data_IF_300978767894
#
_entry.id   IF_300978767894
#
_cell.length_a   1.000
_cell.length_b   1.000
_cell.length_c   1.000
_cell.angle_alpha   90.00
_cell.angle_beta   90.00
_cell.angle_gamma   90.00
#
_symmetry.space_group_name_H-M   'P 1'
#
loop_
_entity.id
_entity.type
_entity.pdbx_description
1 polymer ?
#
# COMPACT_ATOMS: atom_id res chain seq x y z
N UNK A 1 -3.72 26.66 15.03
CA UNK A 1 -4.20 24.77 14.43
C UNK A 1 -3.33 24.05 13.33
N UNK A 2 -2.69 23.29 13.66
CA UNK A 2 -1.72 22.72 12.27
C UNK A 2 -3.05 21.87 11.95
N UNK A 3 -3.45 22.17 10.60
CA UNK A 3 -4.78 21.34 9.81
C UNK A 3 -3.86 20.26 9.12
N UNK A 4 -4.25 19.02 9.41
CA UNK A 4 -3.42 17.92 8.62
C UNK A 4 -3.91 18.41 7.08
N UNK A 5 -3.47 17.96 6.24
CA UNK A 5 -3.55 17.84 4.43
C UNK A 5 -4.62 17.42 4.54
N UNK A 6 -5.41 17.66 3.01
CA UNK A 6 -6.22 16.48 2.69
C UNK A 6 -5.41 15.32 1.36
N UNK A 7 -5.53 14.85 1.83
CA UNK A 7 -4.70 13.35 1.22
C UNK A 7 -5.07 11.89 1.02
N UNK A 8 -4.25 11.57 0.52
CA UNK A 8 -3.93 9.83 1.06
C UNK A 8 -2.30 9.78 1.49
N UNK A 9 -2.19 9.04 2.75
CA UNK A 9 -1.62 8.94 3.65
C UNK A 9 -0.65 7.64 3.24
N UNK A 10 0.23 7.18 3.44
CA UNK A 10 0.54 5.91 3.46
C UNK A 10 1.75 6.08 4.61
N UNK A 11 0.92 4.71 5.29
CA UNK A 11 2.17 4.45 6.71
C UNK A 11 2.49 2.82 7.10
N UNK A 12 3.67 2.52 7.16
CA UNK A 12 3.99 0.93 7.53
C UNK A 12 3.67 0.13 8.69
N UNK A 13 3.33 -1.23 8.64
CA UNK A 13 3.41 -1.88 9.73
C UNK A 13 4.60 -2.00 10.49
N UNK A 14 4.77 -1.98 11.69
CA UNK A 14 5.75 -1.97 12.78
C UNK A 14 5.88 -3.25 13.06
N UNK A 15 4.90 -4.15 12.74
CA UNK A 15 5.26 -5.46 12.74
C UNK A 15 4.95 -6.32 11.14
N UNK A 16 6.07 -7.40 10.90
CA UNK A 16 6.53 -8.02 9.47
C UNK A 16 5.71 -9.17 9.55
N UNK A 17 5.02 -9.52 8.52
CA UNK A 17 3.94 -10.72 8.29
C UNK A 17 4.82 -11.52 7.16
N UNK A 18 4.93 -13.43 7.14
CA UNK A 18 4.83 -13.93 6.48
C UNK A 18 3.99 -13.49 4.96
N UNK A 19 4.44 -14.17 4.37
CA UNK A 19 3.26 -14.27 2.41
C UNK A 19 1.72 -14.54 2.92
N UNK A 20 1.59 -15.31 3.88
CA UNK A 20 -0.01 -15.70 4.25
C UNK A 20 -0.62 -14.92 4.95
N UNK A 21 -0.51 -13.06 4.10
CA UNK A 21 -1.59 -12.27 4.90
C UNK A 21 -3.21 -12.28 4.63
N UNK A 22 -3.77 -13.21 4.14
CA UNK A 22 -4.86 -13.48 3.76
C UNK A 22 -5.32 -14.56 5.45
N UNK A 23 -4.56 -14.89 6.27
CA UNK A 23 -4.79 -15.63 7.96
C UNK A 23 -5.46 -14.37 8.67
N UNK A 24 -5.61 -13.29 8.36
CA UNK A 24 -5.53 -12.06 9.32
C UNK A 24 -7.04 -11.87 8.79
N UNK A 25 -8.31 -12.38 8.27
CA UNK A 25 -9.53 -11.94 7.79
C UNK A 25 -10.01 -13.36 6.84
N UNK A 26 -11.45 -12.48 5.94
CA UNK A 26 -12.14 -13.56 5.05
C UNK A 26 -11.51 -13.95 3.81
N UNK A 27 -11.30 -12.38 3.83
CA UNK A 27 -10.39 -12.37 2.39
C UNK A 27 -9.26 -12.09 2.44
N UNK A 28 -8.12 -11.82 1.12
CA UNK A 28 -6.80 -10.98 1.33
C UNK A 28 -7.33 -9.53 1.18
N UNK A 29 -8.01 -8.94 0.82
CA UNK A 29 -8.28 -7.22 0.77
C UNK A 29 -8.80 -6.99 2.87
N UNK A 30 -9.41 -8.00 2.85
CA UNK A 30 -10.26 -7.67 4.79
C UNK A 30 -9.08 -8.17 5.21
N UNK A 31 -8.26 -9.06 5.24
CA UNK A 31 -7.14 -9.49 6.08
C UNK A 31 -5.99 -8.34 6.28
N UNK A 32 -5.92 -7.55 4.77
CA UNK A 32 -5.19 -6.27 4.36
C UNK A 32 -5.74 -4.86 5.29
N UNK A 33 -7.11 -4.67 5.79
CA UNK A 33 -7.48 -4.17 6.06
C UNK A 33 -7.42 -3.97 7.49
N UNK A 34 -7.61 -5.45 8.33
CA UNK A 34 -7.72 -5.95 9.71
C UNK A 34 -6.48 -5.18 10.42
N UNK A 35 -4.91 -5.86 9.33
CA UNK A 35 -3.37 -5.92 9.54
C UNK A 35 -3.33 -4.41 9.59
N UNK A 36 -3.76 -3.31 8.75
CA UNK A 36 -3.91 -2.28 8.94
C UNK A 36 -4.40 -1.14 10.08
N UNK A 37 -5.67 -1.41 10.02
CA UNK A 37 -6.57 -0.89 11.33
C UNK A 37 -5.81 -1.13 12.60
N UNK A 38 -5.02 -2.20 12.99
CA UNK A 38 -4.37 -2.51 14.09
C UNK A 38 -2.86 -1.79 14.20
N UNK A 39 -2.40 -1.81 13.04
CA UNK A 39 -1.13 -0.86 13.17
C UNK A 39 -0.87 0.16 12.97
N UNK A 40 -1.97 0.75 12.36
CA UNK A 40 -2.70 2.31 12.21
C UNK A 40 -2.21 3.40 13.92
N UNK A 41 -2.55 3.04 15.22
CA UNK A 41 -2.55 3.67 16.02
C UNK A 41 -0.90 3.71 16.63
N UNK A 42 0.15 3.02 16.30
CA UNK A 42 1.39 2.68 16.34
C UNK A 42 2.06 2.84 15.47
N UNK A 43 1.62 3.67 14.22
CA UNK A 43 2.39 4.38 13.07
C UNK A 43 2.57 5.48 13.60
N UNK A 44 3.75 6.44 12.53
CA UNK A 44 4.09 7.50 12.63
C UNK A 44 3.30 8.61 12.10
N UNK A 45 2.06 7.90 11.54
CA UNK A 45 0.83 8.46 10.82
C UNK A 45 0.44 9.61 11.73
N UNK A 46 1.00 10.96 10.73
CA UNK A 46 0.08 12.37 11.39
C UNK A 46 -1.26 12.89 11.42
N UNK A 47 -1.76 11.88 10.22
CA UNK A 47 -3.50 11.83 10.27
C UNK A 47 -4.11 10.55 10.62
N UNK A 48 -4.16 10.24 11.99
CA UNK A 48 -4.71 9.54 12.65
C UNK A 48 -6.45 9.47 12.44
N UNK A 49 -6.72 10.32 11.64
CA UNK A 49 -8.47 9.98 11.71
C UNK A 49 -8.92 9.71 10.45
N UNK A 50 -7.95 9.48 9.60
CA UNK A 50 -9.05 9.23 8.10
C UNK A 50 -9.86 7.82 8.55
N UNK A 51 -10.99 7.68 7.75
CA UNK A 51 -11.96 6.89 8.05
C UNK A 51 -11.59 5.55 7.43
N UNK A 52 -11.16 5.72 6.53
CA UNK A 52 -10.86 3.96 5.49
C UNK A 52 -9.19 4.03 5.62
N UNK A 53 -8.99 2.68 5.67
CA UNK A 53 -7.43 2.19 5.31
C UNK A 53 -7.14 0.46 4.66
N UNK A 54 -6.59 0.92 3.22
CA UNK A 54 -6.20 -0.48 3.56
C UNK A 54 -5.36 -0.99 2.59
N UNK A 55 -4.46 -2.10 3.39
CA UNK A 55 -3.25 -2.72 2.54
C UNK A 55 -2.81 -2.60 1.57
N UNK A 56 -1.12 -1.69 0.95
CA UNK A 56 -1.23 -1.60 0.13
C UNK A 56 -0.51 -2.81 -0.72
N UNK A 57 -1.46 -3.72 -0.97
CA UNK A 57 -1.15 -5.11 -1.21
C UNK A 57 -2.13 -5.38 -2.50
N UNK A 58 -1.60 -5.94 -3.84
CA UNK A 58 -2.39 -6.25 -5.18
C UNK A 58 -3.03 -7.89 -4.85
N UNK A 59 -4.52 -7.88 -5.01
CA UNK A 59 -5.05 -9.05 -4.37
C UNK A 59 -5.66 -9.28 -6.26
N UNK A 60 -5.92 -10.64 -5.89
CA UNK A 60 -6.64 -11.07 -7.26
C UNK A 60 -7.85 -10.31 -7.60
N UNK A 61 -8.66 -9.90 -6.22
CA UNK A 61 -10.14 -9.70 -6.50
C UNK A 61 -9.63 -8.12 -6.88
N UNK A 62 -9.06 -7.50 -5.82
CA UNK A 62 -8.36 -6.00 -5.98
C UNK A 62 -7.15 -5.52 -6.00
N UNK A 63 -6.89 -5.69 -7.48
CA UNK A 63 -5.44 -4.80 -7.92
C UNK A 63 -5.14 -3.57 -7.42
N UNK A 64 -3.85 -3.27 -7.20
CA UNK A 64 -3.58 -1.85 -6.76
C UNK A 64 -4.15 -0.86 -7.78
N UNK A 65 -3.95 -0.92 -8.62
CA UNK A 65 -4.68 0.15 -9.97
C UNK A 65 -5.75 0.06 -9.90
N UNK A 66 -6.57 -0.57 -9.40
CA UNK A 66 -8.45 -0.48 -9.10
C UNK A 66 -8.81 0.21 -7.05
N UNK A 67 -8.04 0.28 -6.69
CA UNK A 67 -8.21 0.80 -5.27
C UNK A 67 -9.11 1.90 -5.27
N UNK A 68 -8.97 2.83 -6.83
CA UNK A 68 -9.75 4.31 -6.87
C UNK A 68 -11.29 3.96 -7.20
N UNK A 69 -11.34 2.90 -7.74
CA UNK A 69 -12.84 2.31 -8.27
C UNK A 69 -13.38 1.31 -6.71
N UNK A 70 -12.50 0.32 -6.54
CA UNK A 70 -13.11 -0.71 -5.48
C UNK A 70 -13.35 0.22 -4.46
N UNK A 71 -12.19 1.42 -3.36
CA UNK A 71 -12.33 1.55 -2.53
C UNK A 71 -12.85 3.18 -1.94
N UNK A 72 -13.21 3.96 -3.31
CA UNK A 72 -13.41 4.93 -3.11
C UNK A 72 -12.28 6.13 -3.32
N UNK A 73 -10.94 5.72 -3.23
CA UNK A 73 -9.48 6.06 -3.20
C UNK A 73 -9.38 7.31 -4.00
N UNK A 74 -9.70 8.48 -3.62
CA UNK A 74 -9.10 9.96 -4.18
C UNK A 74 -8.18 10.11 -5.18
N UNK A 75 -8.35 10.43 -6.26
CA UNK A 75 -7.72 10.29 -6.88
C UNK A 75 -6.82 11.68 -7.44
N UNK A 76 -7.75 12.82 -7.24
CA UNK A 76 -6.86 14.16 -7.11
C UNK A 76 -6.40 15.17 -6.14
N UNK A 77 -5.81 13.90 -5.17
CA UNK A 77 -5.55 14.49 -4.25
C UNK A 77 -4.12 14.08 -3.42
N UNK A 78 -3.01 14.70 -3.23
CA UNK A 78 -1.61 14.00 -3.03
C UNK A 78 -1.54 12.88 -2.09
N UNK A 79 -0.61 12.07 -2.21
CA UNK A 79 0.18 10.97 -1.70
C UNK A 79 1.17 11.33 -0.61
N UNK A 80 0.96 11.27 0.65
CA UNK A 80 2.16 11.36 1.56
C UNK A 80 2.75 10.27 2.20
N UNK A 81 3.65 10.31 3.08
CA UNK A 81 4.34 9.23 3.80
C UNK A 81 3.39 9.66 5.18
N UNK A 82 3.96 9.04 6.07
CA UNK A 82 3.32 9.37 7.57
C UNK A 82 3.71 10.32 7.75
N UNK A 83 4.56 10.60 8.07
CA UNK A 83 4.99 12.20 8.68
C UNK A 83 4.72 13.19 7.83
N UNK A 84 3.88 13.37 6.49
CA UNK A 84 3.42 14.27 5.66
C UNK A 84 4.52 14.69 4.33
N UNK A 85 5.08 14.02 4.10
CA UNK A 85 6.52 14.00 3.17
C UNK A 85 5.57 13.49 2.05
N UNK A 86 5.32 14.65 1.48
CA UNK A 86 5.09 14.18 0.03
C UNK A 86 5.79 13.45 -0.74
N UNK A 87 4.91 11.76 -1.22
CA UNK A 87 5.45 10.87 -1.85
C UNK A 87 5.36 11.16 -3.62
N UNK A 88 3.80 11.31 -4.09
CA UNK A 88 3.33 12.00 -5.27
C UNK A 88 2.30 13.14 -5.66
N UNK A 89 2.25 13.51 -6.71
CA UNK A 89 1.51 14.77 -6.45
C UNK A 89 -0.22 14.41 -6.51
N UNK A 90 -0.36 13.28 -6.99
CA UNK A 90 -1.68 12.55 -7.12
C UNK A 90 -1.90 10.83 -6.64
N UNK A 91 -2.62 10.06 -7.22
CA UNK A 91 -3.08 8.65 -6.72
C UNK A 91 -2.71 7.89 -8.64
N UNK A 92 -3.02 8.53 -9.43
CA UNK A 92 -3.03 8.50 -10.51
C UNK A 92 -1.29 8.32 -11.21
N UNK A 93 -1.02 9.22 -10.48
CA UNK A 93 1.10 9.17 -10.69
C UNK A 93 1.49 8.23 -9.91
N UNK A 94 0.84 8.08 -8.89
CA UNK A 94 1.64 7.29 -7.46
C UNK A 94 1.16 5.88 -8.42
N UNK A 95 0.04 5.00 -8.77
CA UNK A 95 0.05 3.76 -9.09
C UNK A 95 -0.33 3.93 -11.03
N UNK A 96 0.38 5.13 -11.75
CA UNK A 96 0.19 5.35 -13.15
C UNK A 96 0.88 4.06 -13.88
N UNK A 97 -0.15 3.50 -14.80
CA UNK A 97 0.49 2.18 -15.52
C UNK A 97 1.02 2.54 -17.09
N UNK A 98 0.49 3.62 -17.75
CA UNK A 98 1.17 4.21 -18.69
C UNK A 98 2.04 4.72 -18.63
N UNK A 99 2.45 5.68 -17.68
CA UNK A 99 3.74 6.16 -17.85
C UNK A 99 4.20 6.49 -16.13
N UNK A 100 5.02 5.42 -16.20
CA UNK A 100 5.64 5.13 -14.33
C UNK A 100 6.37 6.18 -14.09
N UNK A 101 6.09 6.99 -13.26
CA UNK A 101 6.19 8.52 -12.26
C UNK A 101 6.88 7.82 -11.24
N UNK A 102 8.55 8.45 -11.28
CA UNK A 102 9.16 8.16 -10.16
C UNK A 102 8.55 9.08 -8.82
N UNK A 103 8.89 8.11 -7.66
CA UNK A 103 8.23 9.00 -6.53
C UNK A 103 8.97 10.19 -6.19
N UNK A 104 8.83 11.63 -5.61
CA UNK A 104 9.46 12.53 -5.05
C UNK A 104 10.50 12.59 -3.89
N UNK A 105 10.01 11.36 -3.26
CA UNK A 105 11.11 10.89 -2.07
C UNK A 105 11.02 9.14 -2.21
N UNK A 106 12.15 8.37 -1.70
CA UNK A 106 11.62 7.42 -1.04
C UNK A 106 10.83 6.82 0.32
N UNK A 107 10.33 5.84 -0.17
CA UNK A 107 9.47 5.43 1.48
C UNK A 107 10.35 5.42 2.53
N UNK A 108 11.57 4.96 2.58
CA UNK A 108 12.33 5.42 3.72
C UNK A 108 12.27 6.90 3.92
N UNK A 109 12.80 7.69 3.02
CA UNK A 109 13.10 9.41 2.96
C UNK A 109 11.81 9.79 3.78
N UNK A 110 10.49 9.06 3.35
CA UNK A 110 9.00 9.42 4.06
C UNK A 110 8.79 9.08 5.31
N UNK A 111 9.65 8.23 6.05
CA UNK A 111 9.33 7.51 7.47
C UNK A 111 8.82 6.58 7.60
N UNK A 112 8.88 5.55 6.24
CA UNK A 112 7.68 4.35 6.51
C UNK A 112 8.96 3.11 6.53
N UNK A 113 10.41 2.91 7.16
CA UNK A 113 11.60 2.73 7.45
C UNK A 113 11.79 2.28 5.64
N UNK A 114 13.42 1.41 6.10
CA UNK A 114 14.08 1.03 5.56
C UNK A 114 14.19 -0.03 4.74
N UNK A 115 13.15 -1.24 5.14
CA UNK A 115 13.07 -2.68 4.95
C UNK A 115 11.77 -2.37 3.82
N UNK A 116 12.17 -3.73 3.02
CA UNK A 116 11.25 -3.85 2.15
C UNK A 116 9.63 -4.52 2.28
N UNK A 117 8.97 -4.11 1.73
CA UNK A 117 7.58 -4.61 2.26
C UNK A 117 7.28 -5.79 0.63
N UNK A 118 5.69 -6.73 1.33
CA UNK A 118 5.05 -7.10 0.45
C UNK A 118 4.01 -6.05 -0.22
N UNK A 119 4.02 -6.23 -1.73
CA UNK A 119 3.70 -5.66 -2.71
C UNK A 119 2.41 -6.41 -3.66
N UNK A 120 3.04 -7.63 -3.63
CA UNK A 120 2.06 -8.41 -4.23
C UNK A 120 1.57 -8.28 -5.74
N UNK A 121 2.26 -7.35 -6.11
CA UNK A 121 2.29 -6.75 -7.37
C UNK A 121 3.27 -6.69 -8.64
N UNK A 122 3.44 -6.50 -9.83
CA UNK A 122 4.22 -5.82 -10.77
C UNK A 122 4.07 -3.96 -10.42
N UNK A 123 5.15 -3.44 -11.50
CA UNK A 123 4.68 -2.11 -11.50
C UNK A 123 3.67 -1.49 -11.59
N UNK A 124 2.93 -1.97 -12.89
CA UNK A 124 1.61 -1.45 -12.64
C UNK A 124 0.38 -1.64 -11.62
N UNK A 125 1.02 -2.28 -10.77
CA UNK A 125 0.05 -2.66 -9.99
C UNK A 125 -0.76 -3.61 -10.08
N UNK A 126 -0.78 -4.30 -10.93
CA UNK A 126 -1.71 -5.72 -11.41
C UNK A 126 -0.97 -6.83 -10.18
N UNK A 127 -1.75 -7.83 -9.74
CA UNK A 127 -1.44 -8.62 -9.04
C UNK A 127 -0.29 -9.48 -9.68
N UNK A 128 0.50 -10.07 -9.14
CA UNK A 128 1.80 -11.20 -9.63
C UNK A 128 2.29 -11.48 -7.94
N UNK A 129 3.23 -13.10 -8.31
CA UNK A 129 3.84 -13.13 -7.11
C UNK A 129 3.33 -13.49 -6.00
N UNK A 130 1.98 -13.67 -5.59
CA UNK A 130 1.22 -13.24 -4.48
C UNK A 130 1.04 -14.90 -2.98
N UNK A 131 1.99 -15.23 -3.38
CA UNK A 131 2.04 -16.10 -1.98
C UNK A 131 0.65 -16.99 -2.31
N UNK A 132 0.49 -17.40 -3.27
CA UNK A 132 -0.87 -17.91 -3.50
C UNK A 132 -2.17 -17.52 -2.96
N UNK A 133 -2.22 -15.89 -4.03
CA UNK A 133 -3.48 -15.20 -3.20
C UNK A 133 -2.94 -15.06 -1.63
N UNK A 134 -1.86 -14.84 -0.75
CA UNK A 134 -1.65 -14.99 0.45
C UNK A 134 -2.18 -15.61 1.31
N UNK A 135 -2.51 -16.92 0.72
CA UNK A 135 -2.53 -18.09 1.89
C UNK A 135 -1.31 -19.27 1.82
N UNK A 136 -0.29 -19.03 1.40
CA UNK A 136 0.91 -19.40 1.96
C UNK A 136 1.82 -18.96 2.42
N UNK A 137 2.64 -19.67 3.30
CA UNK A 137 3.37 -19.21 4.07
C UNK A 137 4.98 -20.11 4.29
N UNK A 138 5.36 -20.95 2.77
CA UNK A 138 6.78 -22.18 2.71
C UNK A 138 6.88 -21.19 1.97
N UNK A 139 8.34 -22.07 1.81
CA UNK A 139 9.89 -22.08 0.74
C UNK A 139 9.48 -22.11 -0.82
N UNK A 140 8.04 -22.69 -0.70
CA UNK A 140 7.57 -23.22 -2.00
C UNK A 140 7.19 -22.41 -3.20
N UNK A 141 6.69 -20.80 -2.51
CA UNK A 141 5.84 -20.13 -3.18
C UNK A 141 6.81 -18.66 -3.02
N UNK A 142 6.93 -17.51 -3.89
CA UNK A 142 7.08 -16.48 -3.56
C UNK A 142 6.41 -15.23 -3.54
N UNK A 143 6.28 -14.06 -3.09
CA UNK A 143 5.76 -13.35 -3.01
C UNK A 143 6.44 -11.79 -3.75
N UNK A 144 5.81 -10.87 -4.33
CA UNK A 144 6.74 -9.93 -4.88
C UNK A 144 6.66 -8.66 -3.47
N UNK A 145 7.73 -8.33 -3.66
CA UNK A 145 8.56 -7.31 -2.77
C UNK A 145 8.47 -6.14 -3.27
N UNK A 146 8.36 -4.73 -3.00
CA UNK A 146 8.43 -3.32 -3.29
C UNK A 146 9.62 -2.51 -2.64
N UNK A 147 10.26 -1.68 -2.91
CA UNK A 147 11.52 -1.28 -2.08
C UNK A 147 11.10 -0.08 -1.62
N UNK A 148 11.19 0.11 -0.06
CA UNK A 148 11.25 1.06 0.45
C UNK A 148 12.72 2.45 0.15
N UNK A 149 13.45 2.33 -0.55
CA UNK A 149 14.90 2.58 -0.88
C UNK A 149 14.80 3.26 -2.04
N UNK A 150 13.94 2.51 -2.71
CA UNK A 150 14.33 3.64 -4.45
C UNK A 150 13.14 4.40 -4.35
N UNK A 151 12.85 5.40 -5.34
CA UNK A 151 12.26 6.24 -5.70
C UNK A 151 11.70 6.36 -7.77
N UNK A 152 12.90 5.08 -8.11
CA UNK A 152 11.83 5.16 -9.58
C UNK A 152 11.08 4.34 -9.81
N UNK A 153 10.82 4.51 -10.80
CA UNK A 153 8.87 3.88 -10.91
C UNK A 153 8.66 2.98 -10.81
N UNK A 154 9.88 1.86 -10.62
CA UNK A 154 9.43 0.24 -10.40
C UNK A 154 9.37 0.05 -8.93
N UNK A 155 9.24 0.99 -8.15
CA UNK A 155 9.30 0.74 -6.74
C UNK A 155 8.02 -0.48 -6.25
N UNK A 156 7.22 -0.80 -6.94
CA UNK A 156 6.81 -2.17 -6.24
C UNK A 156 7.21 -3.34 -6.72
N UNK A 157 7.94 -3.32 -7.53
CA UNK A 157 9.09 -4.31 -8.21
C UNK A 157 10.07 -3.60 -8.60
N UNK A 158 11.36 -3.67 -7.93
CA UNK A 158 12.46 -2.94 -8.60
C UNK A 158 13.13 -4.14 -9.27
N UNK A 159 13.32 -4.32 -10.71
CA UNK A 159 13.64 -4.83 -11.24
C UNK A 159 12.80 -6.06 -11.65
N UNK A 160 11.98 -7.04 -12.34
CA UNK A 160 11.00 -8.10 -12.53
C UNK A 160 11.54 -9.24 -11.31
N UNK A 161 12.59 -9.43 -11.22
CA UNK A 161 12.60 -10.70 -10.24
C UNK A 161 12.90 -10.40 -8.53
N UNK A 162 12.07 -9.20 -7.93
CA UNK A 162 11.65 -8.49 -6.48
C UNK A 162 10.96 -9.81 -6.19
N UNK A 163 11.58 -10.76 -5.80
CA UNK A 163 10.90 -11.90 -4.64
C UNK A 163 11.28 -12.35 -3.98
N UNK A 164 10.15 -12.38 -2.80
CA UNK A 164 10.69 -12.92 -1.31
C UNK A 164 9.46 -14.35 -1.47
N UNK A 165 10.41 -15.45 -0.79
CA UNK A 165 10.22 -16.44 -0.25
C UNK A 165 8.95 -16.29 1.04
N UNK A 166 7.73 -17.15 0.25
CA UNK A 166 6.34 -16.77 1.24
C UNK A 166 6.80 -16.84 2.94
N UNK A 167 7.60 -17.57 2.98
CA UNK A 167 8.32 -18.29 4.84
C UNK A 167 8.75 -16.67 4.84
N UNK A 168 9.62 -15.68 4.18
CA UNK A 168 10.50 -14.54 4.74
C UNK A 168 9.32 -13.42 5.55
N UNK A 169 9.74 -12.94 6.28
CA UNK A 169 8.79 -11.26 7.12
C UNK A 169 9.29 -10.49 6.35
N UNK A 170 7.74 -9.77 5.52
CA UNK A 170 8.05 -8.23 5.08
C UNK A 170 7.20 -7.10 5.88
N UNK A 171 7.39 -5.94 5.60
CA UNK A 171 6.61 -4.87 6.32
C UNK A 171 5.09 -4.76 5.59
N UNK A 172 4.29 -4.65 5.81
CA UNK A 172 2.58 -4.16 4.73
C UNK A 172 2.95 -2.67 4.82
N UNK A 173 2.45 -2.21 3.78
CA UNK A 173 2.21 -0.90 3.75
C UNK A 173 0.67 -0.39 3.77
N UNK A 174 0.26 0.73 4.66
CA UNK A 174 -1.00 0.71 4.26
C UNK A 174 -1.79 2.23 4.15
N UNK A 175 -2.69 2.50 3.68
CA UNK A 175 -3.46 3.50 2.75
C UNK A 175 -3.99 3.96 3.69
N UNK A 176 -4.56 5.00 4.10
CA UNK A 176 -5.39 6.06 4.71
C UNK A 176 -5.48 7.33 4.65
N UNK A 177 -6.98 7.34 4.17
CA UNK A 177 -7.22 8.33 3.04
C UNK A 177 -9.13 8.79 3.46
N UNK A 178 -9.66 9.29 3.14
CA UNK A 178 -11.24 9.98 2.91
C UNK A 178 -11.52 9.61 1.78
N UNK A 179 -12.45 8.68 1.89
CA UNK A 179 -13.47 8.10 0.51
C UNK A 179 -13.79 9.59 -0.19
N UNK A 180 -13.60 9.27 -1.39
CA UNK A 180 -14.42 10.40 -2.31
C UNK A 180 -16.06 9.52 -2.16
N UNK A 181 -16.72 10.69 -1.60
CA UNK A 181 -18.16 10.57 -1.41
C UNK A 181 -18.44 11.15 -2.26
N UNK A 182 -19.05 10.06 -3.20
CA UNK A 182 -20.04 10.93 -4.47
C UNK A 182 -21.10 11.08 -3.80
N UNK A 183 -21.52 12.66 -3.48
CA UNK A 183 -22.63 13.25 -3.27
C UNK A 183 -23.76 12.80 -3.35
N UNK A 184 -24.00 11.59 -2.06
CA UNK A 184 -25.33 11.12 -1.30
C UNK A 184 -26.15 11.74 -0.55
N UNK A 185 -25.82 13.25 -0.12
CA UNK A 185 -26.89 13.80 1.28
C UNK A 185 -26.82 15.27 0.50
N UNK A 186 -27.47 15.05 -0.49
CA UNK A 186 -28.62 16.14 -0.98
C UNK A 186 -30.37 15.42 -1.28
N UNK A 187 -30.92 14.97 -0.86
CA UNK A 187 -32.67 15.02 -0.91
C UNK A 187 -33.11 14.94 0.69
#
# INVERSE_FOLDING_TARGET
>A
MFSVPNGVYIYSTNTKYQGNLAAYGSTLEFSGQNICRGEKLFSSLVNQFCPDVWALVSGNSVPLSNFSSSYSLPTNVPVFGPTGIQLANNWDEFMSIQTPVSLTRSFAEAGLGTEDFWSFAIESGSPSNNCNAGIDNSSESTGSIGSANTKNSDWLNPGGNSLGDCNTFHRVLCTCFTPNSSSEEQQ
#
